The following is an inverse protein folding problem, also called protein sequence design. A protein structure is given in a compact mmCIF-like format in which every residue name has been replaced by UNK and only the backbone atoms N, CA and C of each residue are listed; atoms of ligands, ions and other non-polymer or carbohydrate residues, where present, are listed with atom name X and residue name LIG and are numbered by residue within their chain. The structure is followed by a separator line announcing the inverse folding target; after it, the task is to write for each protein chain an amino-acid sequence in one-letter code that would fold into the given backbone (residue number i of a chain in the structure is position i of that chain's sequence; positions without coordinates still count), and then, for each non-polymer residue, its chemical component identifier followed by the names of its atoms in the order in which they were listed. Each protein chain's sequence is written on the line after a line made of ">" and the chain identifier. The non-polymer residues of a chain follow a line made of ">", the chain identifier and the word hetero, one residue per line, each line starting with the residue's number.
data_IF_812801774826
#
_entry.id   IF_812801774826
#
_cell.length_a   1.000
_cell.length_b   1.000
_cell.length_c   1.000
_cell.angle_alpha   90.00
_cell.angle_beta   90.00
_cell.angle_gamma   90.00
#
_symmetry.space_group_name_H-M   'P 1'
#
loop_
_entity.id
_entity.type
_entity.pdbx_description
1 polymer ?
#
# COMPACT_ATOMS: atom_id res chain seq x y z
N UNK A 1 3.86 -26.82 11.23
CA UNK A 1 3.41 -25.85 11.42
C UNK A 1 2.76 -25.04 10.62
N UNK A 2 1.54 -24.43 10.64
CA UNK A 2 0.42 -23.61 9.68
C UNK A 2 0.99 -22.59 9.55
N UNK A 3 1.27 -21.96 8.05
CA UNK A 3 1.45 -20.40 7.47
C UNK A 3 0.97 -19.86 8.42
N UNK A 4 1.30 -18.86 8.61
CA UNK A 4 0.96 -17.21 9.26
C UNK A 4 0.72 -16.02 7.91
N UNK A 5 -0.09 -16.02 7.82
CA UNK A 5 -0.37 -14.96 6.65
C UNK A 5 -0.36 -13.52 6.93
N UNK A 6 0.92 -12.74 6.51
CA UNK A 6 0.60 -11.32 6.64
C UNK A 6 0.13 -10.35 5.45
N UNK A 7 -1.36 -9.51 6.04
CA UNK A 7 -1.81 -9.06 5.14
C UNK A 7 -1.48 -6.90 5.81
N UNK A 8 -1.24 -6.72 5.15
CA UNK A 8 -0.61 -4.81 5.38
C UNK A 8 -1.42 -4.23 4.69
N UNK A 9 -1.98 -3.30 5.97
CA UNK A 9 -2.74 -2.05 5.35
C UNK A 9 -2.48 -0.64 5.16
N UNK A 10 -0.83 -0.51 5.76
CA UNK A 10 -0.44 0.65 5.81
C UNK A 10 -0.45 1.68 4.80
N UNK A 11 -0.70 1.03 3.30
CA UNK A 11 -1.08 1.84 2.03
C UNK A 11 -2.41 2.05 2.12
N UNK A 12 -3.39 1.83 2.94
CA UNK A 12 -4.38 2.24 2.97
C UNK A 12 -5.79 2.54 4.32
N UNK A 13 -5.58 1.83 5.25
CA UNK A 13 -5.65 2.00 6.40
C UNK A 13 -4.82 2.94 7.10
N UNK A 14 -3.34 2.94 6.94
CA UNK A 14 -2.67 3.54 7.71
C UNK A 14 -2.44 4.87 7.03
N UNK A 15 -2.66 5.54 5.94
CA UNK A 15 -2.68 6.96 5.17
C UNK A 15 -4.29 7.41 5.83
N UNK A 16 -4.78 6.90 6.16
CA UNK A 16 -6.32 7.19 6.88
C UNK A 16 -5.83 8.09 8.51
N UNK A 17 -5.47 7.76 8.89
CA UNK A 17 -4.89 8.76 9.85
C UNK A 17 -4.53 9.82 9.54
N UNK A 18 -4.83 10.96 11.23
CA UNK A 18 -4.50 12.26 10.34
C UNK A 18 -3.15 13.04 10.40
N UNK A 19 -2.55 13.79 9.03
CA UNK A 19 -1.57 14.02 8.71
C UNK A 19 -0.38 12.85 8.44
N UNK A 20 -1.15 11.95 7.80
CA UNK A 20 -0.22 10.33 7.32
C UNK A 20 -1.09 10.63 5.77
N UNK A 21 -0.83 11.24 5.16
CA UNK A 21 -1.38 11.34 3.85
C UNK A 21 -0.05 11.25 2.29
N UNK A 22 -0.21 10.31 1.96
CA UNK A 22 0.71 9.81 1.37
C UNK A 22 0.46 9.93 -0.17
N UNK A 23 1.40 10.58 -1.15
CA UNK A 23 1.49 10.91 -2.71
C UNK A 23 1.97 9.59 -3.31
N UNK A 24 1.46 9.77 -4.79
CA UNK A 24 1.41 8.07 -4.76
C UNK A 24 2.92 8.05 -5.21
N UNK A 25 4.07 8.16 -5.07
CA UNK A 25 5.52 8.06 -4.92
C UNK A 25 6.29 7.54 -3.82
N UNK A 26 5.24 8.00 -2.65
CA UNK A 26 6.04 7.55 -1.26
C UNK A 26 4.90 6.50 -1.47
N UNK A 27 3.78 6.00 -1.46
CA UNK A 27 3.24 4.83 -1.30
C UNK A 27 3.78 4.02 -2.54
N UNK A 28 4.64 4.22 -3.35
CA UNK A 28 5.78 3.27 -3.57
C UNK A 28 6.45 2.89 -3.39
N UNK A 29 7.02 4.07 -2.88
CA UNK A 29 8.25 3.41 -1.85
C UNK A 29 7.96 2.98 -0.72
N UNK A 30 7.29 2.79 -0.47
CA UNK A 30 6.79 2.13 1.23
C UNK A 30 6.38 1.18 0.91
N UNK A 31 5.78 0.25 -0.39
CA UNK A 31 5.60 -0.91 -1.17
C UNK A 31 6.89 -1.59 -1.43
N UNK A 32 7.46 -0.93 -1.81
CA UNK A 32 8.70 -1.95 -2.41
C UNK A 32 9.67 -1.99 -0.57
N UNK A 33 9.19 -1.32 0.40
CA UNK A 33 9.66 -1.78 2.03
C UNK A 33 9.43 -2.98 2.17
N UNK A 34 7.64 -3.23 2.18
CA UNK A 34 6.99 -3.89 2.93
C UNK A 34 6.95 -5.64 1.87
N UNK A 35 7.17 -5.42 0.76
CA UNK A 35 7.87 -6.52 -0.29
C UNK A 35 9.54 -6.69 0.17
N UNK A 36 10.12 -6.10 0.31
CA UNK A 36 11.34 -6.25 1.53
C UNK A 36 11.17 -6.98 2.30
N UNK A 37 10.14 -6.45 3.38
CA UNK A 37 9.92 -7.08 4.77
C UNK A 37 9.29 -8.84 4.42
N UNK A 38 8.48 -9.12 3.50
CA UNK A 38 8.48 -10.06 3.34
C UNK A 38 6.89 -10.33 3.71
N UNK A 39 6.16 -9.01 3.75
CA UNK A 39 4.43 -9.42 3.67
C UNK A 39 4.29 -9.96 2.92
N UNK A 40 2.96 -10.95 2.89
CA UNK A 40 2.29 -11.74 1.87
C UNK A 40 1.27 -11.32 1.13
N UNK A 41 0.45 -10.19 1.72
CA UNK A 41 -0.67 -8.64 0.89
C UNK A 41 -0.62 -7.74 1.63
N UNK A 42 -0.02 -6.97 0.09
CA UNK A 42 -0.75 -5.58 0.30
C UNK A 42 -1.49 -4.93 0.13
N UNK A 43 -2.29 -4.16 0.96
CA UNK A 43 -3.49 -3.36 0.64
C UNK A 43 -3.21 -2.04 0.14
N UNK A 44 -3.03 -1.87 -1.39
CA UNK A 44 -2.45 -0.78 -1.80
C UNK A 44 -2.91 0.62 -2.00
N UNK A 45 -4.61 0.46 -1.24
CA UNK A 45 -5.08 1.57 -1.60
C UNK A 45 -6.41 1.43 -1.74
N UNK A 46 -7.20 2.79 -2.73
CA UNK A 46 -8.51 2.48 -2.53
C UNK A 46 -8.87 3.28 -3.87
N UNK A 47 -8.64 2.57 -5.19
CA UNK A 47 -8.78 3.36 -6.51
C UNK A 47 -9.93 3.79 -6.78
N UNK A 48 -10.84 3.71 -5.93
CA UNK A 48 -12.46 4.66 -6.00
C UNK A 48 -12.64 5.81 -5.89
N UNK A 49 -11.94 6.04 -4.93
CA UNK A 49 -11.41 7.67 -3.74
C UNK A 49 -11.26 8.72 -4.55
N UNK A 50 -10.15 8.49 -5.25
CA UNK A 50 -9.77 9.44 -5.91
C UNK A 50 -8.66 8.90 -7.16
N UNK A 51 -8.75 9.93 -8.26
CA UNK A 51 -7.26 9.53 -9.33
C UNK A 51 -6.12 9.31 -8.79
N UNK A 52 -5.70 10.08 -7.92
CA UNK A 52 -4.11 9.71 -7.32
C UNK A 52 -4.67 8.89 -6.82
N UNK A 53 -5.38 8.20 -5.86
CA UNK A 53 -5.37 7.07 -5.93
C UNK A 53 -5.50 5.79 -6.56
N UNK A 54 -6.10 5.90 -7.33
CA UNK A 54 -5.94 5.36 -8.73
C UNK A 54 -4.94 5.13 -9.39
N UNK A 55 -4.10 5.77 -9.48
CA UNK A 55 -3.06 6.14 -10.39
C UNK A 55 -1.81 5.50 -9.22
N UNK A 56 -1.79 5.94 -8.34
CA UNK A 56 -0.76 5.05 -6.98
C UNK A 56 -0.58 3.47 -7.16
N UNK A 57 -1.74 3.18 -6.93
CA UNK A 57 -2.30 1.27 -7.15
C UNK A 57 -1.75 0.78 -7.96
N UNK A 58 -1.95 1.72 -9.48
CA UNK A 58 -1.60 1.42 -10.74
C UNK A 58 -0.39 1.02 -10.99
N UNK A 59 0.54 1.97 -10.27
CA UNK A 59 2.10 1.65 -9.54
C UNK A 59 2.68 1.45 -9.07
N UNK A 60 1.88 0.73 -8.09
CA UNK A 60 2.51 -0.17 -7.10
C UNK A 60 1.92 -1.46 -7.58
N UNK A 61 0.81 -1.99 -8.58
CA UNK A 61 0.54 -2.99 -9.49
C UNK A 61 1.95 -3.50 -10.46
N UNK A 62 2.26 -2.58 -11.14
CA UNK A 62 3.32 -2.77 -12.51
C UNK A 62 4.71 -2.53 -12.37
N UNK A 63 5.01 -3.10 -10.95
CA UNK A 63 6.30 -3.27 -10.36
C UNK A 63 6.63 -4.44 -9.91
#
# INVERSE_FOLDING_TARGET
>A
MDKVMIFDTTLRDGEQAAGASLNAQEKLKIAKQLEKLGVDVIEAGFPVSSPGDFEAVRLISEE
#
